data_IF_501008149918
#
_entry.id   IF_501008149918
#
_cell.length_a   1.000
_cell.length_b   1.000
_cell.length_c   1.000
_cell.angle_alpha   90.00
_cell.angle_beta   90.00
_cell.angle_gamma   90.00
#
_symmetry.space_group_name_H-M   'P 1'
#
loop_
_entity.id
_entity.type
_entity.pdbx_description
1 polymer ?
#
# COMPACT_ATOMS: atom_id res chain seq x y z
N UNK A 1 2.66 -50.57 -61.15
CA UNK A 1 2.75 -50.08 -60.17
C UNK A 1 1.66 -50.65 -58.85
N UNK A 2 2.25 -50.97 -57.72
CA UNK A 2 1.44 -51.64 -56.82
C UNK A 2 1.91 -51.57 -55.40
N UNK A 3 0.95 -51.25 -54.76
CA UNK A 3 1.42 -50.76 -52.92
C UNK A 3 2.22 -51.24 -52.11
N UNK A 4 3.29 -50.81 -51.75
CA UNK A 4 3.56 -51.47 -50.09
C UNK A 4 2.19 -51.82 -48.75
N UNK A 5 1.53 -52.27 -48.72
CA UNK A 5 0.59 -52.84 -47.68
C UNK A 5 1.06 -52.26 -46.34
N UNK A 6 0.15 -51.46 -45.64
CA UNK A 6 0.16 -50.55 -44.12
C UNK A 6 0.45 -51.90 -43.49
N UNK A 7 1.23 -52.51 -42.78
CA UNK A 7 1.60 -53.14 -41.55
C UNK A 7 1.77 -52.66 -40.50
N UNK A 8 1.33 -51.33 -40.48
CA UNK A 8 1.80 -49.99 -39.15
C UNK A 8 0.48 -50.04 -37.82
N UNK A 9 -0.29 -51.44 -38.25
CA UNK A 9 -1.37 -51.42 -37.40
C UNK A 9 -1.22 -52.41 -36.41
N UNK A 10 -0.62 -53.34 -36.70
CA UNK A 10 -0.77 -54.28 -35.73
C UNK A 10 -0.03 -54.44 -34.11
N UNK A 11 -0.65 -53.38 -33.49
CA UNK A 11 -0.26 -53.44 -32.44
C UNK A 11 -1.14 -54.27 -31.94
N UNK A 12 -1.07 -55.97 -31.28
CA UNK A 12 -1.65 -56.44 -30.02
C UNK A 12 -1.65 -55.91 -28.92
N UNK A 13 -2.34 -55.55 -28.60
CA UNK A 13 -2.91 -54.92 -26.35
C UNK A 13 -3.82 -56.58 -26.38
N UNK A 14 -2.82 -56.88 -25.66
CA UNK A 14 -2.66 -57.63 -24.67
C UNK A 14 -3.68 -57.31 -23.34
N UNK A 15 -5.03 -57.82 -23.34
CA UNK A 15 -5.76 -57.34 -22.74
C UNK A 15 -5.79 -57.72 -20.72
N UNK A 16 -4.75 -58.50 -21.19
CA UNK A 16 -4.64 -59.22 -19.29
C UNK A 16 -3.91 -58.12 -18.76
N UNK A 17 -2.95 -57.47 -19.50
CA UNK A 17 -2.03 -56.43 -18.36
C UNK A 17 -2.71 -54.96 -18.40
N UNK A 18 -3.86 -55.13 -18.68
CA UNK A 18 -4.56 -53.83 -18.50
C UNK A 18 -5.42 -53.92 -17.09
N UNK A 19 -5.68 -55.15 -16.52
CA UNK A 19 -6.55 -55.21 -15.30
C UNK A 19 -5.52 -55.28 -14.16
N UNK A 20 -4.23 -55.37 -14.06
CA UNK A 20 -3.55 -54.91 -13.39
C UNK A 20 -2.52 -54.12 -13.28
N UNK A 21 -2.65 -53.06 -14.32
CA UNK A 21 -2.25 -51.59 -14.33
C UNK A 21 -3.37 -50.86 -13.64
N UNK A 22 -4.33 -50.93 -14.12
CA UNK A 22 -5.82 -50.46 -13.07
C UNK A 22 -5.53 -50.69 -11.60
N UNK A 23 -5.63 -51.25 -11.14
CA UNK A 23 -5.74 -51.52 -9.36
C UNK A 23 -4.31 -50.61 -8.92
N UNK A 24 -3.95 -49.81 -9.61
CA UNK A 24 -2.99 -49.13 -8.97
C UNK A 24 -2.95 -47.30 -8.95
N UNK A 25 -3.95 -47.11 -10.00
CA UNK A 25 -4.44 -45.72 -10.50
C UNK A 25 -5.32 -45.37 -9.06
N UNK A 26 -4.51 -44.59 -8.34
CA UNK A 26 -4.99 -43.39 -7.25
C UNK A 26 -6.39 -42.70 -7.80
N UNK A 27 -6.81 -42.96 -7.12
CA UNK A 27 -8.49 -42.31 -7.19
C UNK A 27 -7.97 -40.87 -7.90
N UNK A 28 -8.59 -40.13 -9.04
CA UNK A 28 -8.54 -39.00 -9.68
C UNK A 28 -8.67 -37.61 -8.80
N UNK A 29 -7.89 -37.33 -8.02
CA UNK A 29 -8.33 -36.39 -7.03
C UNK A 29 -8.89 -35.03 -7.96
N UNK A 30 -9.55 -34.61 -8.08
CA UNK A 30 -10.00 -33.64 -8.44
C UNK A 30 -9.30 -32.61 -7.98
N UNK A 31 -8.96 -31.83 -9.52
CA UNK A 31 -7.71 -30.39 -9.51
C UNK A 31 -8.08 -29.30 -8.35
N UNK A 32 -9.65 -29.02 -8.26
CA UNK A 32 -10.32 -28.18 -7.33
C UNK A 32 -10.41 -29.05 -5.38
N UNK A 33 -10.40 -30.40 -5.35
CA UNK A 33 -10.31 -30.44 -4.18
C UNK A 33 -9.65 -30.36 -3.16
N UNK A 34 -9.92 -29.09 -2.24
CA UNK A 34 -9.02 -29.20 -1.23
C UNK A 34 -9.81 -29.66 -0.07
N UNK A 35 -8.86 -30.79 0.83
CA UNK A 35 -9.74 -31.53 1.73
C UNK A 35 -9.64 -30.88 2.87
N UNK A 36 -10.76 -31.31 3.79
CA UNK A 36 -11.63 -30.41 4.98
C UNK A 36 -9.96 -30.56 5.98
N UNK A 37 -8.83 -31.29 6.15
CA UNK A 37 -7.59 -31.25 6.82
C UNK A 37 -6.93 -30.07 6.23
N UNK A 38 -7.21 -30.08 4.71
CA UNK A 38 -5.90 -28.93 4.30
C UNK A 38 -6.67 -27.54 4.67
N UNK A 39 -7.58 -27.39 4.46
CA UNK A 39 -8.26 -26.18 4.58
C UNK A 39 -8.38 -25.71 6.42
N UNK A 40 -8.41 -26.75 7.30
CA UNK A 40 -7.89 -26.71 8.45
C UNK A 40 -6.25 -26.39 8.98
N UNK A 41 -5.41 -26.47 8.10
CA UNK A 41 -4.06 -26.03 8.15
C UNK A 41 -4.22 -24.70 7.76
N UNK A 42 -4.72 -24.62 6.72
CA UNK A 42 -4.44 -23.15 5.74
C UNK A 42 -5.40 -22.23 6.77
N UNK A 43 -6.11 -22.71 7.87
CA UNK A 43 -7.20 -21.84 8.58
C UNK A 43 -6.10 -21.72 9.65
N UNK A 44 -5.61 -22.80 10.34
CA UNK A 44 -4.53 -22.78 11.57
C UNK A 44 -3.37 -21.83 10.96
N UNK A 45 -2.92 -21.83 9.83
CA UNK A 45 -1.95 -20.76 9.99
C UNK A 45 -2.38 -19.45 9.64
N UNK A 46 -3.56 -19.36 8.76
CA UNK A 46 -4.06 -17.78 8.66
C UNK A 46 -3.61 -17.07 9.82
N UNK A 47 -3.04 -15.84 9.83
CA UNK A 47 -3.44 -14.51 10.15
C UNK A 47 -3.44 -13.32 9.18
N UNK A 48 -4.82 -12.83 9.37
CA UNK A 48 -5.44 -11.64 9.32
C UNK A 48 -3.82 -10.85 9.06
N UNK A 49 -3.41 -10.07 8.17
CA UNK A 49 -2.52 -9.49 8.19
C UNK A 49 -3.61 -7.90 8.37
N UNK A 50 -3.18 -7.21 9.83
CA UNK A 50 -4.49 -6.36 10.33
C UNK A 50 -3.31 -5.30 10.53
N UNK A 51 -3.60 -4.04 9.57
CA UNK A 51 -2.86 -2.47 9.98
C UNK A 51 -3.65 -2.09 10.89
N UNK A 52 -2.63 -1.54 12.02
CA UNK A 52 -3.22 -1.44 13.31
C UNK A 52 -3.16 0.32 13.63
N UNK A 53 -2.49 0.69 12.56
CA UNK A 53 -2.19 2.10 12.45
C UNK A 53 -0.61 2.67 12.34
N UNK A 54 -0.89 3.97 12.79
CA UNK A 54 0.45 4.42 13.09
C UNK A 54 1.36 4.36 12.07
N UNK A 55 0.94 4.34 11.04
CA UNK A 55 1.92 4.35 9.56
C UNK A 55 2.45 6.05 9.41
N UNK A 56 2.41 7.24 10.46
CA UNK A 56 3.14 7.98 10.58
C UNK A 56 4.83 7.73 11.10
N UNK A 57 4.70 7.26 12.23
CA UNK A 57 5.25 6.58 13.20
C UNK A 57 6.06 5.96 12.46
N UNK A 58 6.04 5.09 11.55
CA UNK A 58 6.58 3.90 11.20
C UNK A 58 7.15 4.75 9.73
N UNK A 59 6.42 5.88 9.08
CA UNK A 59 7.89 6.72 8.30
C UNK A 59 8.45 6.80 8.74
N UNK A 60 8.35 7.88 10.38
CA UNK A 60 9.83 8.86 10.86
C UNK A 60 10.77 7.52 11.14
N UNK A 61 10.32 6.25 11.58
CA UNK A 61 11.57 5.02 11.55
C UNK A 61 12.04 4.62 10.50
N UNK A 62 11.30 4.48 9.71
CA UNK A 62 11.89 3.90 8.21
C UNK A 62 12.92 5.25 7.34
N UNK A 63 12.53 6.28 7.75
CA UNK A 63 12.97 7.91 7.68
C UNK A 63 13.16 8.63 8.02
N UNK A 64 14.57 8.62 8.99
CA UNK A 64 14.64 9.51 10.30
C UNK A 64 15.12 11.10 9.78
N UNK A 65 15.02 11.17 8.69
CA UNK A 65 15.49 12.73 8.22
C UNK A 65 14.17 13.22 8.23
N UNK A 66 13.09 12.92 8.29
CA UNK A 66 11.56 13.04 8.49
C UNK A 66 11.33 13.74 8.94
N UNK A 67 12.11 13.33 10.57
CA UNK A 67 11.19 13.63 11.51
C UNK A 67 11.24 15.39 12.03
N UNK A 68 10.46 15.60 12.97
CA UNK A 68 10.42 17.00 12.55
C UNK A 68 11.41 17.37 14.08
N UNK A 69 12.37 18.66 13.73
CA UNK A 69 13.36 19.11 14.62
C UNK A 69 13.20 19.92 15.17
N UNK A 70 12.95 19.40 16.41
CA UNK A 70 12.35 20.32 17.64
C UNK A 70 13.02 21.08 18.94
N UNK A 71 14.40 21.14 18.01
CA UNK A 71 15.30 22.41 18.88
C UNK A 71 14.98 23.70 17.81
N UNK A 72 15.15 25.12 18.76
CA UNK A 72 15.25 26.50 18.56
C UNK A 72 17.20 26.38 18.65
N UNK A 73 18.32 25.89 18.09
CA UNK A 73 19.02 26.46 18.15
C UNK A 73 19.63 27.90 16.74
N UNK A 74 20.01 28.90 17.58
CA UNK A 74 20.40 30.02 16.97
C UNK A 74 20.96 29.86 15.42
N UNK A 75 20.46 31.21 14.74
CA UNK A 75 20.73 31.68 13.03
C UNK A 75 22.27 31.17 12.67
N UNK A 76 22.84 29.96 13.10
CA UNK A 76 23.99 29.45 12.31
C UNK A 76 23.71 28.78 10.91
N UNK A 77 24.00 29.28 10.00
CA UNK A 77 23.89 28.44 8.87
C UNK A 77 24.01 27.27 8.51
N UNK A 78 23.00 26.28 8.49
CA UNK A 78 23.85 25.17 8.55
C UNK A 78 22.44 23.80 7.52
N UNK A 79 23.16 24.22 6.48
CA UNK A 79 22.66 23.03 5.61
C UNK A 79 22.07 23.35 4.48
N UNK A 80 21.96 24.11 4.06
CA UNK A 80 22.02 24.03 2.44
C UNK A 80 22.98 23.87 1.55
N UNK A 81 23.81 22.74 2.09
CA UNK A 81 25.19 22.39 1.19
C UNK A 81 25.68 20.37 2.10
N UNK A 82 24.88 20.15 0.61
CA UNK A 82 25.92 19.21 0.45
C UNK A 82 25.81 17.90 0.43
N UNK A 83 24.70 17.25 1.18
CA UNK A 83 24.07 15.68 1.44
C UNK A 83 23.20 16.02 0.27
N UNK A 84 23.46 14.67 -0.10
CA UNK A 84 22.59 14.21 -1.57
C UNK A 84 21.31 13.65 -0.93
N UNK A 85 19.96 14.37 -1.76
CA UNK A 85 18.96 14.30 -1.64
C UNK A 85 18.75 12.33 -0.88
N UNK A 86 17.67 12.49 -0.53
CA UNK A 86 17.79 10.52 -0.12
C UNK A 86 16.61 10.15 -0.65
N UNK A 87 16.72 9.42 -1.63
CA UNK A 87 16.10 8.33 -2.92
C UNK A 87 15.32 7.84 -1.57
N UNK A 88 13.81 7.78 -2.13
CA UNK A 88 12.81 7.02 -1.42
C UNK A 88 12.83 5.62 -2.36
N UNK A 89 12.43 4.44 -1.34
CA UNK A 89 12.68 3.37 -1.60
C UNK A 89 10.82 3.02 -1.69
N UNK A 90 10.84 2.22 -2.89
CA UNK A 90 9.34 2.06 -3.29
C UNK A 90 8.10 2.04 -2.03
N UNK A 91 8.49 0.76 -0.90
CA UNK A 91 7.74 1.08 0.09
C UNK A 91 7.81 2.04 1.06
N UNK A 92 8.98 3.28 1.07
CA UNK A 92 8.96 4.13 2.26
C UNK A 92 7.75 5.49 0.94
N UNK A 93 8.01 5.21 -0.12
CA UNK A 93 6.62 6.16 -0.99
C UNK A 93 4.78 5.80 -1.03
N UNK A 94 4.94 4.06 -0.49
CA UNK A 94 3.80 3.55 0.06
C UNK A 94 3.16 4.07 0.98
N UNK A 95 4.26 3.76 2.19
CA UNK A 95 4.43 4.39 3.63
C UNK A 95 4.01 5.57 3.83
N UNK A 96 4.70 6.25 3.30
CA UNK A 96 4.03 7.91 3.13
C UNK A 96 2.84 8.08 2.93
N UNK A 97 2.45 7.65 1.44
CA UNK A 97 0.93 7.45 1.02
C UNK A 97 -0.23 7.33 2.26
N UNK A 98 0.14 6.08 2.77
CA UNK A 98 -0.58 5.61 4.41
C UNK A 98 -0.35 6.45 5.19
N UNK A 99 0.79 7.21 5.61
CA UNK A 99 0.70 8.00 6.66
C UNK A 99 -0.12 9.12 6.45
N UNK A 100 -0.16 10.19 5.25
CA UNK A 100 -0.65 10.98 4.73
C UNK A 100 -2.08 10.82 4.72
N UNK A 101 -2.48 9.64 4.27
CA UNK A 101 -4.00 9.00 4.09
C UNK A 101 -4.76 9.25 5.26
N UNK A 102 -4.04 8.73 7.18
CA UNK A 102 -4.40 8.32 8.06
C UNK A 102 -4.39 9.98 8.77
N UNK A 103 -3.77 10.74 8.59
CA UNK A 103 -3.09 11.72 9.16
C UNK A 103 -4.68 12.99 8.32
N UNK A 104 -4.75 12.59 6.99
CA UNK A 104 -6.11 13.29 6.33
C UNK A 104 -7.40 12.76 6.85
N UNK A 105 -7.44 11.55 7.59
CA UNK A 105 -8.74 10.98 8.58
C UNK A 105 -9.21 11.57 9.49
N UNK A 106 -7.65 11.64 10.49
CA UNK A 106 -7.65 12.88 11.53
C UNK A 106 -7.75 13.57 11.60
N UNK A 107 -7.90 14.56 10.26
CA UNK A 107 -8.17 16.23 10.45
C UNK A 107 -7.25 16.47 10.68
N UNK A 108 -5.37 15.92 10.42
CA UNK A 108 -4.12 16.58 10.80
C UNK A 108 -3.81 17.12 9.75
N UNK A 109 -4.23 18.14 8.90
CA UNK A 109 -4.27 18.92 7.62
C UNK A 109 -2.79 19.23 7.83
N UNK A 110 -2.68 20.66 9.05
CA UNK A 110 -1.06 20.76 9.14
C UNK A 110 0.01 19.93 9.08
N UNK A 111 -0.27 18.90 9.74
CA UNK A 111 0.72 17.77 9.86
C UNK A 111 1.17 17.14 8.61
N UNK A 112 0.35 17.04 7.62
CA UNK A 112 0.73 16.43 6.42
C UNK A 112 1.53 17.87 5.51
N UNK A 113 0.92 18.82 5.91
CA UNK A 113 1.42 20.26 4.91
C UNK A 113 3.25 20.59 4.85
N UNK A 114 3.32 20.18 6.88
CA UNK A 114 4.77 19.80 7.22
C UNK A 114 5.55 18.37 6.44
N UNK A 115 4.59 17.46 6.64
CA UNK A 115 5.35 16.48 6.10
C UNK A 115 5.73 16.57 4.67
N UNK A 116 4.98 16.81 3.47
CA UNK A 116 4.81 17.38 2.84
C UNK A 116 5.98 18.09 2.13
N UNK A 117 6.75 18.87 2.85
CA UNK A 117 7.32 19.91 2.58
C UNK A 117 9.16 19.39 2.70
N UNK A 118 8.98 18.96 4.56
CA UNK A 118 10.01 18.09 5.01
C UNK A 118 10.48 16.69 3.72
N UNK A 119 9.59 16.42 2.89
CA UNK A 119 9.94 15.25 2.28
C UNK A 119 10.24 16.06 1.00
N UNK A 120 10.00 17.33 0.18
CA UNK A 120 10.28 17.62 -0.63
C UNK A 120 11.80 18.26 -0.42
N UNK A 121 12.03 19.04 0.70
CA UNK A 121 13.67 19.23 1.01
C UNK A 121 14.24 18.18 1.43
N UNK A 122 13.76 16.98 1.55
CA UNK A 122 14.88 16.26 2.13
C UNK A 122 15.32 15.01 1.11
N UNK A 123 14.01 13.94 0.50
CA UNK A 123 14.05 13.60 -0.25
C UNK A 123 13.83 13.92 -1.61
N UNK A 124 14.66 13.00 -2.58
CA UNK A 124 14.32 12.87 -4.03
C UNK A 124 13.23 12.46 -4.43
N UNK A 125 12.43 13.04 -4.98
CA UNK A 125 10.84 12.71 -5.35
C UNK A 125 10.70 12.74 -6.69
N UNK A 126 10.45 12.15 -7.59
CA UNK A 126 10.06 11.65 -8.65
C UNK A 126 8.91 12.67 -8.90
N UNK A 127 8.58 12.90 -10.49
CA UNK A 127 7.83 13.88 -10.83
C UNK A 127 6.31 13.99 -10.64
N UNK A 128 6.01 12.54 -10.49
CA UNK A 128 4.32 11.91 -10.19
C UNK A 128 4.53 11.69 -8.69
N UNK A 129 5.34 11.45 -7.38
CA UNK A 129 5.12 11.53 -6.18
C UNK A 129 5.07 13.11 -5.87
N UNK A 130 5.40 14.03 -6.41
CA UNK A 130 6.11 15.58 -5.88
C UNK A 130 4.62 15.95 -6.90
N UNK A 131 4.17 15.42 -7.82
CA UNK A 131 3.12 16.31 -7.97
C UNK A 131 1.64 15.43 -6.94
N UNK A 132 1.81 14.28 -6.53
CA UNK A 132 0.86 14.09 -5.34
C UNK A 132 1.17 14.84 -4.29
N UNK A 133 2.32 15.03 -3.62
CA UNK A 133 2.48 15.69 -2.48
C UNK A 133 1.78 17.02 -2.53
N UNK A 134 1.80 17.82 -3.73
CA UNK A 134 1.52 19.46 -4.19
C UNK A 134 -0.31 19.53 -4.18
N UNK A 135 -0.64 18.22 -4.56
CA UNK A 135 -1.62 17.75 -4.81
C UNK A 135 -2.82 17.49 -3.07
N UNK A 136 -1.90 17.32 -2.35
CA UNK A 136 -1.98 16.85 -0.98
C UNK A 136 -1.76 18.20 0.02
N UNK A 137 -0.90 19.03 -0.50
CA UNK A 137 -0.72 20.62 0.24
C UNK A 137 -2.49 21.42 -0.21
N UNK A 138 -2.01 21.46 -1.39
CA UNK A 138 -3.63 21.97 -1.87
C UNK A 138 -4.58 21.89 -1.22
N UNK A 139 -4.64 20.86 -1.01
CA UNK A 139 -6.32 19.54 -0.54
C UNK A 139 -5.98 20.48 1.13
N UNK A 140 -5.04 20.21 1.52
CA UNK A 140 -4.87 20.04 3.03
C UNK A 140 -5.50 22.02 3.29
N UNK A 141 -4.82 22.89 2.82
CA UNK A 141 -5.05 24.40 2.42
C UNK A 141 -6.54 24.69 2.20
N UNK A 142 -7.31 24.47 1.49
CA UNK A 142 -8.35 24.33 1.57
C UNK A 142 -9.05 23.68 2.68
N UNK A 143 -8.86 23.12 3.01
CA UNK A 143 -9.63 22.16 4.53
C UNK A 143 -9.29 23.28 5.51
N UNK A 144 -7.89 23.82 5.71
CA UNK A 144 -7.86 24.23 7.10
C UNK A 144 -8.37 26.26 6.63
N UNK A 145 -8.63 26.72 5.29
CA UNK A 145 -9.06 27.49 4.95
C UNK A 145 -10.58 27.24 5.11
N UNK A 146 -11.19 26.56 5.07
CA UNK A 146 -12.89 26.08 5.19
C UNK A 146 -12.82 26.14 6.73
N UNK A 147 -12.26 25.41 7.68
CA UNK A 147 -12.36 25.32 9.09
C UNK A 147 -12.33 26.83 9.94
N UNK A 148 -11.40 27.68 8.99
CA UNK A 148 -10.91 29.34 9.80
C UNK A 148 -12.62 30.05 9.24
N UNK A 149 -13.05 29.73 8.49
CA UNK A 149 -14.46 30.61 7.60
C UNK A 149 -15.43 30.19 8.06
N UNK A 150 -15.49 28.77 8.65
CA UNK A 150 -17.11 28.39 9.45
C UNK A 150 -17.05 28.58 10.85
N UNK A 151 -15.75 29.20 11.30
CA UNK A 151 -15.90 29.50 12.91
C UNK A 151 -16.27 31.20 12.72
N UNK A 152 -16.25 32.00 11.55
CA UNK A 152 -16.42 33.33 11.87
C UNK A 152 -18.22 33.79 11.19
N UNK A 153 -18.81 32.72 11.00
CA UNK A 153 -20.34 33.19 10.65
C UNK A 153 -21.27 32.75 11.33
N UNK A 154 -20.79 32.13 12.26
CA UNK A 154 -22.01 31.68 13.42
C UNK A 154 -22.62 32.56 14.77
N UNK A 155 -21.59 33.85 14.87
CA UNK A 155 -21.71 34.83 15.77
C UNK A 155 -23.01 35.66 15.73
N UNK A 156 -23.41 35.16 14.45
CA UNK A 156 -24.17 36.96 13.79
C UNK A 156 -25.39 36.48 13.57
N UNK A 157 -26.10 35.98 14.10
CA UNK A 157 -27.63 35.08 14.27
C UNK A 157 -28.45 35.29 15.17
N UNK A 158 -27.94 35.70 16.40
CA UNK A 158 -29.05 35.41 17.38
C UNK A 158 -29.09 37.04 18.21
N UNK A 159 -29.95 38.48 17.48
CA UNK A 159 -29.84 39.32 18.35
C UNK A 159 -30.81 40.49 17.34
N UNK A 160 -31.97 39.61 17.07
CA UNK A 160 -33.50 40.69 16.28
C UNK A 160 -34.19 39.96 16.64
N UNK A 161 -34.88 39.98 17.73
CA UNK A 161 -36.34 39.54 17.77
C UNK A 161 -36.66 40.57 19.52
N UNK A 162 -37.17 41.56 19.47
CA UNK A 162 -37.58 42.60 20.52
C UNK A 162 -37.99 43.54 20.15
N UNK A 163 -39.51 43.31 19.45
CA UNK A 163 -40.15 44.88 18.98
C UNK A 163 -41.67 44.26 19.25
#
# INVERSE_FOLDING_TARGET
>A
MAEPANELFAIEVDTDNYAETAAHDAPPVSRTFQSEADFQTQKATYSAKIDVGNNYERLLEAVPLLKPVDEPSPPTERQTQGLSRVRLAKKDVQLLGYAVGELYYDERYRDIIQLCERVELVCETDGKTAESLRRWTRRCEARLGVQLGEGETTVARTGALGG
#
